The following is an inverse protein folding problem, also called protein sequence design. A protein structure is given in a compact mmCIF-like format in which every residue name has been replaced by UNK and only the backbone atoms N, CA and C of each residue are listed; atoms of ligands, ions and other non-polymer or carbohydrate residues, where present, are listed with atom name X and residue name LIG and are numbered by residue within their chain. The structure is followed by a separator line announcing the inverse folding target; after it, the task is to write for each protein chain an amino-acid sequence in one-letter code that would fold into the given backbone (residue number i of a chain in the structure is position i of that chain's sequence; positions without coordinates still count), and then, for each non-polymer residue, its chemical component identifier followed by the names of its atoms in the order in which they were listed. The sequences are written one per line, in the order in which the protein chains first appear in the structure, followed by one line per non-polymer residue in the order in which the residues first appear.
data_IF_133825285924
#
_entry.id   IF_133825285924
#
_cell.length_a   1.000
_cell.length_b   1.000
_cell.length_c   1.000
_cell.angle_alpha   90.00
_cell.angle_beta   90.00
_cell.angle_gamma   90.00
#
_symmetry.space_group_name_H-M   'P 1'
#
loop_
_entity.id
_entity.type
_entity.pdbx_description
1 polymer ?
#
# COMPACT_ATOMS: atom_id res chain seq x y z
N UNK A 1 9.55 -13.00 -2.18
CA UNK A 1 8.55 -11.81 -2.67
C UNK A 1 8.29 -10.94 -2.40
N UNK A 2 9.32 -10.00 -2.72
CA UNK A 2 10.10 -8.90 -2.43
C UNK A 2 10.39 -7.70 -3.54
N UNK A 3 9.48 -8.10 -4.62
CA UNK A 3 9.14 -6.91 -5.93
C UNK A 3 7.66 -7.34 -5.80
N UNK A 4 7.24 -8.05 -5.45
CA UNK A 4 5.21 -7.07 -4.75
C UNK A 4 5.72 -6.66 -3.83
N UNK A 5 6.55 -6.56 -2.71
CA UNK A 5 6.64 -5.16 -1.87
C UNK A 5 6.95 -3.47 -2.49
N UNK A 6 7.54 -3.84 -3.58
CA UNK A 6 8.07 -2.54 -3.71
C UNK A 6 6.29 -1.60 -4.20
N UNK A 7 5.59 -2.05 -4.82
CA UNK A 7 4.54 -1.63 -5.11
C UNK A 7 3.68 -1.59 -3.78
N UNK A 8 3.74 -2.64 -3.33
CA UNK A 8 2.39 -2.67 -1.85
C UNK A 8 3.42 -1.79 -0.71
N UNK A 9 4.98 -1.77 -0.92
CA UNK A 9 5.85 -0.89 0.16
C UNK A 9 5.20 0.66 -0.05
N UNK A 10 5.11 1.24 -1.34
CA UNK A 10 4.57 2.21 -1.41
C UNK A 10 2.93 2.81 -1.00
N UNK A 11 2.04 1.97 -0.94
CA UNK A 11 0.77 2.36 0.11
C UNK A 11 1.02 2.64 1.65
N UNK A 12 1.62 1.26 2.12
CA UNK A 12 1.90 1.65 3.31
C UNK A 12 3.03 3.07 4.08
N UNK A 13 3.90 3.45 3.10
CA UNK A 13 4.52 4.46 3.27
C UNK A 13 3.83 5.57 3.55
N UNK A 14 2.54 5.82 2.32
CA UNK A 14 1.81 6.91 2.60
C UNK A 14 1.01 7.60 3.43
N UNK A 15 0.52 6.41 4.65
CA UNK A 15 -0.06 6.52 5.58
C UNK A 15 1.05 7.15 6.74
N UNK A 16 1.84 7.13 7.02
CA UNK A 16 3.26 7.13 7.58
C UNK A 16 3.58 8.36 7.52
N UNK A 17 3.85 8.92 5.80
CA UNK A 17 3.70 10.21 5.28
C UNK A 17 2.75 11.43 5.43
N UNK A 18 2.02 11.11 5.43
CA UNK A 18 0.35 11.94 6.09
C UNK A 18 0.28 12.12 7.26
N UNK A 19 0.64 11.57 8.42
CA UNK A 19 0.94 11.39 9.84
C UNK A 19 1.93 12.32 10.18
N UNK A 20 3.46 12.41 8.98
CA UNK A 20 4.42 13.24 8.77
C UNK A 20 4.55 14.42 8.68
N UNK A 21 3.79 14.55 7.75
CA UNK A 21 3.52 15.50 6.43
C UNK A 21 3.37 17.36 7.44
N UNK A 22 2.63 17.21 8.42
CA UNK A 22 2.26 18.49 9.37
C UNK A 22 3.76 18.83 9.96
N UNK A 23 4.31 17.48 10.30
CA UNK A 23 5.64 17.61 11.42
C UNK A 23 7.07 18.04 10.08
N UNK A 24 6.67 17.99 9.25
CA UNK A 24 8.07 17.87 7.88
C UNK A 24 7.46 19.16 7.16
N UNK A 25 6.67 19.73 6.89
CA UNK A 25 6.34 20.82 6.44
C UNK A 25 6.46 22.62 7.03
N UNK A 26 6.84 22.64 8.10
CA UNK A 26 7.67 23.74 8.54
C UNK A 26 9.33 23.67 9.00
N UNK A 27 10.13 24.23 7.78
CA UNK A 27 11.47 24.22 8.05
C UNK A 27 12.64 23.54 7.82
N UNK A 28 12.67 22.10 7.37
CA UNK A 28 13.71 21.26 7.31
C UNK A 28 13.72 19.85 6.51
N UNK A 29 13.29 20.35 4.79
CA UNK A 29 12.60 19.62 4.03
C UNK A 29 13.76 18.53 3.88
N UNK A 30 15.12 18.99 4.14
CA UNK A 30 17.02 18.70 3.23
C UNK A 30 17.57 17.91 4.20
N UNK A 31 17.48 17.59 5.36
CA UNK A 31 17.91 16.63 6.68
C UNK A 31 17.57 15.37 6.77
N UNK A 32 18.24 14.33 5.71
CA UNK A 32 17.70 12.85 6.18
C UNK A 32 17.63 12.29 7.44
N UNK A 33 18.83 12.90 8.22
CA UNK A 33 18.54 11.91 9.76
C UNK A 33 17.64 13.10 10.43
N UNK A 34 17.25 14.10 10.45
CA UNK A 34 16.04 15.03 10.92
C UNK A 34 14.91 14.21 10.36
N UNK A 35 14.63 13.80 9.40
CA UNK A 35 13.21 12.80 8.95
C UNK A 35 13.19 11.33 9.59
N UNK A 36 14.45 11.19 9.43
CA UNK A 36 15.01 9.30 10.01
C UNK A 36 14.17 9.50 11.51
N UNK A 37 14.45 10.46 12.09
CA UNK A 37 14.34 10.44 13.75
C UNK A 37 12.72 10.40 14.06
N UNK A 38 11.97 11.76 13.54
CA UNK A 38 10.98 11.94 13.21
C UNK A 38 9.85 10.56 13.10
N UNK A 39 10.34 9.65 11.88
CA UNK A 39 9.46 8.77 11.34
C UNK A 39 9.50 7.64 12.72
N UNK A 40 11.31 7.65 13.03
CA UNK A 40 11.58 6.27 14.09
C UNK A 40 10.36 6.83 15.62
N UNK A 41 10.47 7.92 15.62
CA UNK A 41 9.55 8.41 16.94
C UNK A 41 7.92 7.82 16.49
N UNK A 42 7.27 7.69 15.55
CA UNK A 42 6.04 7.31 15.31
C UNK A 42 6.31 5.67 15.16
N UNK A 43 7.07 5.41 14.40
CA UNK A 43 7.38 3.69 14.49
C UNK A 43 7.15 3.07 15.46
N UNK A 44 8.83 3.54 16.67
CA UNK A 44 8.61 3.09 18.12
C UNK A 44 6.79 3.91 18.88
N UNK A 45 6.50 4.89 18.86
CA UNK A 45 5.09 4.46 19.18
C UNK A 45 3.93 3.57 18.98
N UNK A 46 3.73 3.31 17.51
CA UNK A 46 2.70 2.55 17.14
C UNK A 46 3.43 0.73 16.82
N UNK A 47 4.81 0.85 17.29
CA UNK A 47 5.14 -0.57 17.64
C UNK A 47 5.02 -1.28 18.56
N UNK A 48 4.64 -0.42 19.64
CA UNK A 48 4.44 -0.55 21.52
C UNK A 48 4.14 -1.79 21.04
N UNK A 49 4.36 -2.88 22.26
CA UNK A 49 4.22 -4.17 22.28
C UNK A 49 4.24 -5.46 21.81
N UNK A 50 4.57 -4.98 19.95
CA UNK A 50 5.13 -5.96 19.23
C UNK A 50 7.02 -5.88 19.13
N UNK A 51 7.31 -5.26 19.98
CA UNK A 51 8.94 -5.04 19.42
C UNK A 51 9.98 -5.23 21.36
N UNK A 52 10.91 -5.93 21.17
CA UNK A 52 11.48 -5.27 22.85
C UNK A 52 11.97 -4.10 22.70
N UNK A 53 12.25 -3.67 24.05
CA UNK A 53 12.80 -2.97 24.62
C UNK A 53 14.04 -1.73 23.52
N UNK A 54 14.59 -2.63 22.68
CA UNK A 54 15.71 -2.16 21.64
C UNK A 54 14.98 -2.41 20.31
N UNK A 55 13.54 -2.44 20.57
CA UNK A 55 12.98 -1.94 18.84
C UNK A 55 13.17 -2.97 17.93
N UNK A 56 13.15 -4.61 18.70
CA UNK A 56 13.58 -5.46 17.31
C UNK A 56 11.77 -6.35 18.22
N UNK A 57 11.89 -7.33 16.94
CA UNK A 57 11.05 -7.94 17.04
C UNK A 57 11.65 -9.48 17.79
N UNK A 58 10.69 -10.06 18.33
CA UNK A 58 11.43 -10.93 19.81
C UNK A 58 11.66 -12.33 18.85
N UNK A 59 12.95 -12.58 18.73
CA UNK A 59 13.20 -13.98 18.25
C UNK A 59 14.33 -14.60 19.19
N UNK A 60 14.88 -15.56 18.75
CA UNK A 60 16.35 -16.37 19.77
C UNK A 60 17.66 -15.90 18.86
N UNK A 61 18.47 -15.92 19.41
CA UNK A 61 20.05 -15.47 18.96
C UNK A 61 20.24 -13.92 19.26
N UNK A 62 20.66 -13.28 18.72
CA UNK A 62 21.61 -11.88 18.83
C UNK A 62 20.77 -11.06 18.86
N UNK A 63 20.63 -10.40 19.46
CA UNK A 63 19.65 -9.14 19.11
C UNK A 63 20.33 -7.98 18.56
N UNK A 64 19.98 -7.47 17.42
CA UNK A 64 20.65 -6.67 16.39
C UNK A 64 20.60 -5.53 16.98
N UNK A 65 21.93 -4.65 16.69
CA UNK A 65 22.32 -3.38 17.41
C UNK A 65 21.38 -2.04 16.85
N UNK A 66 21.38 -2.03 15.31
CA UNK A 66 20.37 -1.62 14.39
C UNK A 66 19.45 -2.04 14.12
N UNK A 67 18.32 -1.43 15.11
CA UNK A 67 16.93 -2.18 15.54
C UNK A 67 16.25 -2.46 14.39
N UNK A 68 15.15 -3.28 14.53
CA UNK A 68 13.94 -3.71 13.41
C UNK A 68 13.38 -2.62 13.22
N UNK A 69 12.69 -1.83 13.94
CA UNK A 69 12.11 -0.35 14.18
C UNK A 69 13.04 0.73 13.34
N UNK A 70 14.03 0.71 13.16
CA UNK A 70 15.31 1.78 12.94
C UNK A 70 15.34 0.82 10.91
N UNK A 71 15.03 -0.04 10.92
CA UNK A 71 15.17 -0.67 9.22
C UNK A 71 13.96 -0.03 8.82
N UNK A 72 12.64 -0.20 9.47
CA UNK A 72 11.57 0.31 9.14
C UNK A 72 11.50 2.10 8.71
N UNK A 73 11.88 2.57 10.14
CA UNK A 73 11.85 4.11 9.87
C UNK A 73 12.80 4.41 8.66
N UNK A 74 14.25 4.37 8.32
CA UNK A 74 14.50 4.22 7.40
C UNK A 74 14.01 3.66 6.04
N UNK A 75 13.59 2.69 5.90
CA UNK A 75 12.61 2.29 4.62
C UNK A 75 11.92 3.42 4.11
N UNK A 76 11.04 3.70 5.23
CA UNK A 76 9.91 5.08 5.14
C UNK A 76 10.45 6.59 4.59
N UNK A 77 11.76 6.81 5.40
CA UNK A 77 12.46 7.91 5.18
C UNK A 77 12.73 8.35 3.82
N UNK A 78 13.61 6.40 3.34
CA UNK A 78 13.79 6.63 2.06
C UNK A 78 13.33 6.86 0.83
N UNK A 79 11.34 6.25 1.50
CA UNK A 79 10.32 6.87 0.05
C UNK A 79 10.11 8.14 0.49
N UNK A 80 9.41 9.09 1.80
CA UNK A 80 9.68 10.25 2.49
C UNK A 80 10.56 11.25 1.12
N UNK A 81 11.56 10.81 0.97
CA UNK A 81 13.06 11.96 0.18
C UNK A 81 13.10 11.23 -1.26
N UNK A 82 11.70 10.51 -1.54
CA UNK A 82 11.76 10.05 -2.91
C UNK A 82 13.16 9.74 -3.43
N UNK A 83 14.03 8.82 -2.67
CA UNK A 83 14.95 7.65 -2.50
C UNK A 83 15.07 6.40 -3.26
N UNK A 84 14.84 6.34 -4.49
CA UNK A 84 14.45 4.53 -4.73
C UNK A 84 15.89 4.12 -5.02
N UNK A 85 16.74 4.40 -5.12
CA UNK A 85 17.90 3.32 -4.79
C UNK A 85 18.89 3.61 -3.62
N UNK A 86 18.58 2.23 -3.02
CA UNK A 86 19.23 2.02 -1.88
C UNK A 86 20.78 2.44 -1.95
N UNK A 87 21.44 2.17 -3.34
CA UNK A 87 22.95 2.86 -3.05
C UNK A 87 23.11 4.11 -3.28
N UNK A 88 22.01 5.50 -3.65
CA UNK A 88 22.11 6.23 -3.36
C UNK A 88 21.64 6.98 -2.00
N UNK A 89 20.59 5.97 -1.29
CA UNK A 89 20.24 6.09 -0.11
C UNK A 89 21.87 5.83 0.77
N UNK A 90 22.42 5.06 0.90
CA UNK A 90 23.48 4.33 1.58
C UNK A 90 25.20 5.24 1.13
N UNK A 91 25.12 6.06 0.00
CA UNK A 91 25.99 7.53 -0.04
C UNK A 91 25.29 8.85 0.59
N UNK A 92 24.27 8.69 0.68
CA UNK A 92 23.92 10.01 1.78
C UNK A 92 24.01 9.97 2.99
N UNK A 93 23.76 8.42 3.76
CA UNK A 93 24.07 8.08 5.00
C UNK A 93 25.14 8.23 5.47
N UNK A 94 26.19 8.14 4.24
CA UNK A 94 27.66 8.29 4.72
C UNK A 94 28.22 9.17 5.76
N UNK A 95 27.48 10.56 5.46
CA UNK A 95 27.53 11.78 5.85
C UNK A 95 26.25 11.87 7.45
N UNK A 96 26.11 10.75 7.83
CA UNK A 96 25.44 10.94 9.31
C UNK A 96 26.12 9.86 9.85
N UNK A 97 26.89 9.17 9.53
CA UNK A 97 27.90 7.88 10.15
C UNK A 97 28.17 8.18 12.01
N UNK A 98 28.39 9.83 12.63
CA UNK A 98 28.44 9.62 13.60
C UNK A 98 27.66 9.73 14.45
N UNK A 99 26.28 9.98 13.76
CA UNK A 99 24.79 9.66 14.14
C UNK A 99 24.05 8.20 14.06
N UNK A 100 24.35 7.69 13.33
CA UNK A 100 24.21 6.56 13.27
C UNK A 100 25.32 5.59 13.57
N UNK A 101 25.82 4.94 14.73
CA UNK A 101 27.09 4.26 14.55
C UNK A 101 26.40 2.79 14.74
N UNK A 102 25.56 2.75 14.33
CA UNK A 102 24.83 1.20 14.81
C UNK A 102 24.66 0.56 12.77
N UNK A 103 24.72 1.79 12.14
CA UNK A 103 24.11 1.70 10.79
C UNK A 103 24.87 0.34 10.11
N UNK A 104 24.32 -0.42 9.46
CA UNK A 104 24.29 -1.88 9.04
C UNK A 104 24.42 -1.80 7.77
N UNK A 105 25.17 -2.14 7.36
CA UNK A 105 25.58 -2.15 5.61
C UNK A 105 24.49 -2.48 4.68
N UNK A 106 24.58 -2.03 3.33
CA UNK A 106 23.23 -1.67 2.35
C UNK A 106 22.57 -3.49 2.21
N UNK A 107 23.26 -4.56 1.83
CA UNK A 107 22.89 -5.77 1.93
C UNK A 107 22.16 -6.29 3.07
N UNK A 108 22.73 -6.14 4.16
CA UNK A 108 21.98 -6.65 5.67
C UNK A 108 20.88 -5.80 5.57
N UNK A 109 20.94 -4.52 5.37
CA UNK A 109 19.55 -3.41 5.44
C UNK A 109 18.58 -4.15 4.34
N UNK A 110 19.26 -4.68 2.89
CA UNK A 110 18.16 -5.43 1.86
C UNK A 110 17.67 -6.39 2.61
N UNK A 111 18.21 -7.22 3.19
CA UNK A 111 17.77 -8.67 3.75
C UNK A 111 16.37 -8.39 5.14
N UNK A 112 17.54 -7.62 5.88
CA UNK A 112 16.18 -7.49 7.15
C UNK A 112 15.09 -6.09 6.50
N UNK A 113 14.81 -5.54 5.52
CA UNK A 113 13.63 -4.75 5.12
C UNK A 113 12.83 -6.15 4.90
N UNK A 114 13.19 -6.78 4.21
CA UNK A 114 12.11 -8.08 4.15
C UNK A 114 11.49 -8.66 5.27
N UNK A 115 12.42 -9.24 5.94
CA UNK A 115 12.15 -9.53 7.37
C UNK A 115 11.28 -8.82 7.98
N UNK A 116 11.55 -7.68 7.81
CA UNK A 116 10.33 -6.32 8.78
C UNK A 116 9.08 -6.34 8.28
N UNK A 117 8.74 -6.67 6.81
CA UNK A 117 7.51 -6.40 6.44
C UNK A 117 6.00 -6.56 7.17
N UNK A 118 5.78 -7.04 7.86
CA UNK A 118 4.87 -8.25 8.29
C UNK A 118 4.57 -7.19 9.65
N UNK A 119 5.79 -6.51 10.46
CA UNK A 119 5.94 -5.39 11.57
C UNK A 119 5.04 -3.71 10.89
N UNK A 120 6.08 -4.03 9.42
CA UNK A 120 5.34 -2.16 8.85
C UNK A 120 3.68 -2.14 8.81
N UNK A 121 3.57 -3.35 8.32
CA UNK A 121 1.82 -3.50 7.99
C UNK A 121 1.25 -3.53 9.06
N UNK A 122 1.50 -4.08 10.09
CA UNK A 122 0.62 -3.56 11.83
C UNK A 122 0.99 -2.43 11.88
N UNK A 123 2.42 -1.91 12.07
CA UNK A 123 2.46 -0.27 12.54
C UNK A 123 1.21 0.66 11.03
N UNK A 124 1.01 0.04 10.13
CA UNK A 124 0.67 0.87 9.55
C UNK A 124 -0.97 0.77 9.79
N UNK A 125 -1.54 -0.54 9.91
CA UNK A 125 -3.02 -0.74 10.54
C UNK A 125 -3.62 -0.29 11.35
N UNK A 126 -2.61 0.14 12.80
CA UNK A 126 -2.41 1.11 14.00
C UNK A 126 -2.33 2.64 13.61
N UNK A 127 -1.90 2.80 12.46
CA UNK A 127 -2.01 4.32 12.58
C UNK A 127 -3.07 4.83 11.66
N UNK A 128 -3.82 3.68 10.53
CA UNK A 128 -4.58 3.64 9.83
C UNK A 128 -6.08 3.70 10.94
N UNK A 129 -5.93 2.89 11.79
CA UNK A 129 -7.01 2.83 12.62
C UNK A 129 -7.16 4.75 14.10
N UNK A 130 -5.74 4.43 14.34
CA UNK A 130 -5.69 6.31 15.03
C UNK A 130 -6.16 6.98 14.39
N UNK A 131 -6.42 7.57 12.69
CA UNK A 131 -6.43 8.50 12.07
C UNK A 131 -7.85 8.75 11.87
N UNK A 132 -8.36 7.45 11.35
CA UNK A 132 -9.83 7.06 10.93
C UNK A 132 -10.54 5.94 11.21
N UNK A 133 -10.39 5.61 12.56
CA UNK A 133 -10.97 4.93 13.65
C UNK A 133 -12.46 5.52 13.68
N UNK A 134 -13.55 4.49 13.11
CA UNK A 134 -14.78 4.67 13.29
C UNK A 134 -15.19 5.09 12.24
N UNK A 135 -14.61 5.27 11.25
CA UNK A 135 -15.22 5.82 9.70
C UNK A 135 -16.38 4.26 9.29
N UNK A 136 -17.48 4.89 8.46
CA UNK A 136 -18.98 3.76 7.98
C UNK A 136 -18.66 3.76 7.02
N UNK A 137 -18.13 4.74 6.24
CA UNK A 137 -17.55 4.87 4.47
C UNK A 137 -16.78 5.05 4.27
N UNK A 138 -16.51 3.59 2.87
CA UNK A 138 -15.42 3.89 2.37
C UNK A 138 -15.57 3.57 1.24
N UNK A 139 -14.29 3.96 0.36
CA UNK A 139 -13.77 3.98 -1.46
C UNK A 139 -13.40 2.71 -1.58
N UNK A 140 -13.69 1.85 -2.54
CA UNK A 140 -13.13 0.80 -3.26
C UNK A 140 -12.64 0.85 -4.82
N UNK A 141 -11.64 1.01 -4.99
CA UNK A 141 -11.24 0.81 -6.48
C UNK A 141 -9.88 -0.11 -6.77
N UNK A 142 -9.79 -0.32 -8.16
CA UNK A 142 -8.87 -0.74 -8.78
C UNK A 142 -8.05 0.06 -9.30
N UNK A 143 -6.28 0.10 -9.74
CA UNK A 143 -5.39 0.39 -10.65
C UNK A 143 -4.56 -0.60 -10.92
N UNK A 144 -4.39 -0.51 -12.55
CA UNK A 144 -3.76 -1.28 -13.33
C UNK A 144 -2.13 -0.93 -12.86
N UNK A 145 -1.24 -1.87 -12.68
CA UNK A 145 0.43 -2.24 -12.38
C UNK A 145 1.18 -2.68 -13.21
N UNK A 146 1.44 -1.87 -13.93
CA UNK A 146 2.24 -2.84 -15.43
C UNK A 146 3.37 -3.00 -15.40
N UNK A 147 4.09 -4.14 -15.47
CA UNK A 147 5.18 -4.94 -15.17
C UNK A 147 6.60 -4.59 -16.06
N UNK A 148 5.98 -5.11 -17.25
CA UNK A 148 6.74 -4.63 -18.82
C UNK A 148 5.47 -4.15 -19.79
N UNK A 149 6.14 -3.69 -20.93
CA UNK A 149 5.74 -3.61 -22.55
C UNK A 149 4.77 -4.54 -22.33
N UNK A 150 3.39 -4.61 -22.90
CA UNK A 150 2.83 -5.88 -23.43
C UNK A 150 3.42 -6.70 -24.50
N UNK A 151 4.12 -6.55 -25.59
CA UNK A 151 4.93 -7.08 -26.07
C UNK A 151 6.12 -8.18 -25.83
N UNK A 152 6.25 -7.64 -24.15
CA UNK A 152 7.35 -8.27 -23.50
C UNK A 152 6.53 -9.47 -22.21
N UNK A 153 5.38 -9.50 -22.42
CA UNK A 153 4.39 -9.90 -21.45
C UNK A 153 5.07 -11.48 -21.52
N UNK A 154 4.50 -11.88 -22.62
CA UNK A 154 5.34 -13.82 -22.80
C UNK A 154 6.86 -13.78 -22.45
N UNK A 155 7.98 -13.06 -22.48
CA UNK A 155 9.40 -13.08 -21.92
C UNK A 155 9.42 -12.87 -20.38
N UNK A 156 8.52 -12.34 -20.11
CA UNK A 156 8.94 -12.07 -18.53
C UNK A 156 8.81 -13.13 -17.67
N UNK A 157 10.38 -12.68 -16.92
CA UNK A 157 10.74 -13.89 -15.79
C UNK A 157 10.22 -13.43 -14.61
N UNK A 158 9.40 -13.03 -13.88
CA UNK A 158 8.69 -12.39 -13.18
C UNK A 158 8.00 -13.70 -12.79
N UNK A 159 7.71 -14.03 -11.87
CA UNK A 159 6.93 -14.88 -10.71
C UNK A 159 7.15 -16.49 -11.67
N UNK A 160 8.20 -16.86 -12.15
CA UNK A 160 8.09 -17.81 -12.87
C UNK A 160 8.41 -19.04 -12.29
N UNK A 161 9.24 -19.32 -10.96
CA UNK A 161 8.82 -19.93 -9.99
C UNK A 161 7.61 -20.00 -8.85
N UNK A 162 6.44 -19.34 -9.15
CA UNK A 162 5.37 -19.78 -8.88
C UNK A 162 4.48 -18.95 -9.51
N UNK A 163 3.67 -20.16 -10.41
CA UNK A 163 2.78 -19.36 -11.31
C UNK A 163 1.64 -18.82 -10.36
N UNK A 164 1.48 -19.35 -9.33
CA UNK A 164 0.26 -18.51 -8.27
C UNK A 164 0.67 -16.73 -8.49
N UNK A 165 1.36 -16.76 -8.78
CA UNK A 165 1.84 -15.31 -8.01
C UNK A 165 2.38 -14.08 -9.68
N UNK A 166 2.83 -15.01 -10.54
CA UNK A 166 3.15 -14.53 -12.13
C UNK A 166 1.74 -13.19 -12.61
N UNK A 167 2.46 -12.50 -12.90
CA UNK A 167 1.71 -11.23 -13.86
C UNK A 167 1.11 -11.60 -14.60
N UNK A 168 -0.07 -11.36 -15.34
CA UNK A 168 -0.99 -11.91 -16.15
C UNK A 168 -1.27 -10.29 -17.32
N UNK A 169 -1.77 -11.09 -18.63
CA UNK A 169 -2.22 -10.02 -19.28
C UNK A 169 -3.71 -9.49 -18.97
N UNK A 170 -4.07 -8.12 -18.66
CA UNK A 170 -5.80 -7.47 -18.31
C UNK A 170 -5.75 -6.55 -19.21
N UNK A 171 -7.06 -5.88 -19.11
CA UNK A 171 -7.64 -4.82 -19.99
C UNK A 171 -8.19 -3.45 -18.99
N UNK A 172 -7.56 -2.86 -19.15
CA UNK A 172 -8.15 -1.39 -18.07
C UNK A 172 -9.06 -0.74 -19.58
N UNK A 173 -10.00 -0.78 -19.04
CA UNK A 173 -12.15 -0.29 -19.62
C UNK A 173 -11.55 0.99 -19.61
N UNK A 174 -11.05 1.89 -19.06
CA UNK A 174 -10.57 3.48 -18.35
C UNK A 174 -9.76 4.14 -19.97
N UNK A 175 -8.61 3.32 -19.80
CA UNK A 175 -7.74 3.64 -20.58
C UNK A 175 -7.70 2.65 -22.32
N UNK A 176 -9.05 1.70 -22.16
CA UNK A 176 -9.19 1.22 -23.49
C UNK A 176 -7.92 0.19 -23.84
N UNK A 177 -7.19 0.17 -22.81
CA UNK A 177 -5.94 -0.54 -23.75
C UNK A 177 -5.86 -1.99 -22.86
N UNK A 178 -4.98 -2.75 -23.09
CA UNK A 178 -4.20 -3.79 -22.74
C UNK A 178 -3.11 -3.76 -21.68
N UNK A 179 -2.55 -4.65 -20.78
CA UNK A 179 -1.23 -4.53 -19.85
C UNK A 179 -1.10 -5.48 -19.51
N UNK A 180 0.26 -6.09 -18.94
CA UNK A 180 0.92 -7.03 -18.49
C UNK A 180 0.99 -6.86 -17.02
N UNK A 181 0.45 -7.43 -16.25
CA UNK A 181 0.89 -7.07 -14.84
C UNK A 181 0.15 -7.54 -14.00
N UNK A 182 -0.40 -6.48 -12.95
CA UNK A 182 -0.69 -6.69 -11.76
C UNK A 182 -1.87 -5.74 -11.61
N UNK A 183 -3.16 -6.17 -10.43
CA UNK A 183 -4.42 -4.53 -10.39
C UNK A 183 -4.25 -4.92 -8.71
N UNK A 184 -3.68 -3.57 -8.59
CA UNK A 184 -3.64 -3.31 -6.74
C UNK A 184 -5.17 -2.75 -6.61
N UNK A 185 -5.82 -3.17 -5.79
CA UNK A 185 -7.28 -3.32 -5.37
C UNK A 185 -6.78 -1.87 -4.26
N UNK A 186 -7.43 -1.17 -3.91
CA UNK A 186 -7.34 -0.42 -2.44
C UNK A 186 -9.02 -0.14 -1.57
N UNK A 187 -9.10 -0.05 -0.30
CA UNK A 187 -10.18 0.43 0.44
C UNK A 187 -9.51 1.65 1.03
N UNK A 188 -10.23 3.02 0.70
CA UNK A 188 -9.67 3.66 1.72
C UNK A 188 -11.09 4.23 2.36
N UNK A 189 -11.11 5.17 3.52
CA UNK A 189 -11.85 5.94 4.26
C UNK A 189 -12.10 7.36 3.53
N UNK A 190 -13.52 7.98 3.89
CA UNK A 190 -13.29 9.37 3.64
C UNK A 190 -12.29 10.24 3.20
N UNK A 191 -11.56 10.41 4.42
CA UNK A 191 -10.20 11.00 4.65
C UNK A 191 -9.15 10.90 3.72
N UNK A 192 -9.11 10.08 2.83
CA UNK A 192 -7.97 9.11 2.30
C UNK A 192 -7.43 8.36 2.63
N UNK A 193 -7.34 8.05 3.83
CA UNK A 193 -6.17 6.73 4.85
C UNK A 193 -7.02 5.24 3.93
N UNK A 194 -5.84 4.91 3.34
CA UNK A 194 -5.79 3.30 2.83
C UNK A 194 -6.18 2.33 4.31
N UNK A 195 -7.00 1.93 4.06
CA UNK A 195 -7.50 0.11 5.90
C UNK A 195 -6.74 -0.94 4.92
N UNK A 196 -7.11 -0.94 3.73
CA UNK A 196 -6.92 -2.04 3.31
C UNK A 196 -6.11 -2.04 1.63
N UNK A 197 -5.82 -3.52 1.55
CA UNK A 197 -5.28 -3.18 0.38
C UNK A 197 -4.71 -4.57 -0.14
N UNK A 198 -4.90 -4.87 -1.64
CA UNK A 198 -4.32 -6.46 -2.30
C UNK A 198 -3.83 -6.10 -3.68
N UNK A 199 -2.75 -7.28 -4.04
CA UNK A 199 -2.36 -7.20 -5.56
C UNK A 199 -2.48 -8.44 -5.98
N UNK A 200 -3.74 -8.37 -7.12
CA UNK A 200 -4.12 -9.43 -7.56
C UNK A 200 -3.35 -9.77 -9.09
N UNK A 201 -3.34 -10.93 -9.85
CA UNK A 201 -2.62 -10.85 -11.30
C UNK A 201 -4.05 -9.88 -11.97
N UNK A 202 -3.38 -9.59 -12.81
CA UNK A 202 -4.04 -8.21 -14.32
C UNK A 202 -5.44 -8.88 -14.50
N UNK A 203 -5.38 -10.27 -14.63
CA UNK A 203 -6.78 -11.14 -15.25
C UNK A 203 -7.61 -11.57 -14.25
N UNK A 204 -7.63 -11.07 -12.76
CA UNK A 204 -8.48 -11.34 -11.87
C UNK A 204 -9.29 -10.31 -11.75
N UNK A 205 -11.13 -10.80 -11.77
CA UNK A 205 -12.30 -9.48 -11.63
C UNK A 205 -12.17 -8.92 -10.66
N UNK A 206 -12.60 -7.45 -10.72
CA UNK A 206 -12.44 -7.14 -9.40
C UNK A 206 -13.48 -7.47 -8.51
N UNK A 207 -14.32 -7.90 -8.76
CA UNK A 207 -15.36 -8.71 -8.16
C UNK A 207 -14.78 -10.00 -6.78
N UNK A 208 -13.75 -10.37 -7.61
CA UNK A 208 -12.96 -11.27 -6.31
C UNK A 208 -12.30 -10.90 -5.36
N UNK A 209 -11.65 -9.83 -5.06
CA UNK A 209 -11.87 -9.07 -4.21
C UNK A 209 -12.93 -8.46 -2.96
N UNK A 210 -13.64 -8.54 -3.16
CA UNK A 210 -14.63 -7.94 -2.26
C UNK A 210 -15.08 -9.83 -1.40
N UNK A 211 -14.27 -10.60 -2.43
CA UNK A 211 -15.19 -12.04 -1.29
C UNK A 211 -14.67 -12.22 0.14
N UNK A 212 -13.36 -11.32 0.04
CA UNK A 212 -12.94 -11.28 1.28
C UNK A 212 -12.81 -10.34 2.26
N UNK A 213 -13.23 -8.90 1.74
CA UNK A 213 -13.41 -8.17 2.37
C UNK A 213 -14.13 -8.03 3.89
N UNK A 214 -15.31 -9.09 4.13
CA UNK A 214 -16.40 -9.35 4.92
C UNK A 214 -15.36 -9.88 6.29
N UNK A 215 -14.33 -10.18 5.84
CA UNK A 215 -12.74 -10.59 7.43
C UNK A 215 -13.06 -9.60 7.84
N UNK A 216 -12.64 -8.63 7.53
CA UNK A 216 -11.86 -7.28 7.24
C UNK A 216 -12.74 -6.17 7.92
N UNK A 217 -13.68 -6.08 7.64
CA UNK A 217 -14.79 -5.02 7.35
C UNK A 217 -16.55 -5.41 7.96
N UNK A 218 -16.88 -4.67 8.90
CA UNK A 218 -18.45 -5.38 9.48
C UNK A 218 -19.13 -3.31 9.63
N UNK A 219 -20.65 -3.51 9.24
CA UNK A 219 -21.50 -2.70 9.65
C UNK A 219 -20.73 -1.46 9.01
N UNK A 220 -20.28 -1.32 7.64
CA UNK A 220 -20.33 -0.01 7.09
C UNK A 220 -20.81 -0.21 5.40
N UNK A 221 -20.72 1.48 4.45
CA UNK A 221 -21.13 1.23 3.56
C UNK A 221 -19.97 1.38 2.48
N UNK A 222 -19.93 0.63 1.62
CA UNK A 222 -18.62 0.48 0.50
C UNK A 222 -18.74 1.02 -0.77
N UNK A 223 -18.30 2.44 -1.23
CA UNK A 223 -18.45 2.89 -2.14
C UNK A 223 -17.53 2.30 -3.73
N UNK A 224 -17.77 1.68 -4.70
CA UNK A 224 -17.78 0.88 -5.87
C UNK A 224 -18.12 1.71 -6.73
N UNK A 225 -17.50 1.18 -7.94
CA UNK A 225 -17.39 1.50 -9.59
C UNK A 225 -18.52 0.79 -10.18
N UNK A 226 -18.89 0.37 -10.87
CA UNK A 226 -19.94 -0.43 -12.11
C UNK A 226 -18.83 -1.86 -12.10
N UNK A 227 -17.61 -1.74 -12.04
CA UNK A 227 -16.94 -3.03 -12.03
C UNK A 227 -17.22 -4.08 -10.84
N UNK A 228 -17.70 -3.85 -9.69
CA UNK A 228 -17.81 -4.33 -8.71
C UNK A 228 -19.76 -4.50 -8.55
N UNK A 229 -20.39 -4.55 -9.83
CA UNK A 229 -21.84 -4.88 -9.67
C UNK A 229 -21.72 -6.33 -9.30
N UNK A 230 -22.10 -7.03 -8.94
CA UNK A 230 -23.03 -8.18 -8.51
C UNK A 230 -23.91 -8.41 -7.20
N UNK A 231 -24.75 -9.11 -8.05
CA UNK A 231 -26.75 -9.03 -6.66
C UNK A 231 -26.20 -10.10 -5.81
N UNK A 232 -24.83 -11.64 -6.36
CA UNK A 232 -25.25 -12.27 -4.84
C UNK A 232 -23.78 -11.66 -4.52
N UNK A 233 -22.67 -11.29 -4.53
CA UNK A 233 -21.73 -10.78 -3.76
C UNK A 233 -22.02 -9.31 -2.74
N UNK A 234 -23.42 -8.44 -3.41
CA UNK A 234 -24.07 -7.32 -2.51
C UNK A 234 -24.58 -8.40 -1.38
N UNK A 235 -25.36 -9.11 -1.92
CA UNK A 235 -26.16 -9.98 -0.73
C UNK A 235 -25.68 -10.65 0.21
N UNK A 236 -24.48 -11.52 -0.44
CA UNK A 236 -23.35 -12.05 0.85
C UNK A 236 -22.82 -10.91 1.61
N UNK A 237 -22.29 -10.05 1.11
CA UNK A 237 -22.02 -9.09 2.14
C UNK A 237 -22.68 -8.92 3.29
N UNK A 238 -23.67 -7.99 2.88
CA UNK A 238 -24.70 -7.67 3.41
C UNK A 238 -25.39 -8.76 4.53
N UNK A 239 -25.41 -9.68 4.40
CA UNK A 239 -26.42 -10.98 4.79
C UNK A 239 -24.87 -11.43 6.32
N UNK A 240 -23.82 -11.52 5.53
CA UNK A 240 -22.82 -12.01 6.67
C UNK A 240 -21.82 -11.24 7.70
N UNK A 241 -21.96 -9.88 7.12
CA UNK A 241 -21.29 -8.74 7.33
C UNK A 241 -21.40 -7.08 7.45
N UNK A 242 -23.39 -7.03 7.09
CA UNK A 242 -23.52 -6.01 7.33
C UNK A 242 -23.28 -5.14 6.59
N UNK A 243 -22.70 -5.14 5.36
CA UNK A 243 -21.48 -4.35 4.44
C UNK A 243 -22.65 -3.68 3.26
N UNK A 244 -23.30 -2.41 3.43
CA UNK A 244 -23.88 -2.33 1.66
C UNK A 244 -22.43 -1.93 1.05
N UNK A 245 -22.78 -2.77 0.06
CA UNK A 245 -22.11 -2.38 -0.95
C UNK A 245 -22.71 -1.30 -2.20
N UNK A 246 -22.43 -0.03 -2.58
CA UNK A 246 -22.94 0.93 -3.16
C UNK A 246 -21.98 1.03 -4.71
N UNK A 247 -23.04 0.74 -5.64
CA UNK A 247 -22.32 0.88 -6.93
C UNK A 247 -23.37 1.82 -7.94
N UNK A 248 -23.07 2.47 -8.86
CA UNK A 248 -23.84 3.13 -9.72
C UNK A 248 -24.94 2.40 -10.57
N UNK A 249 -25.67 2.48 -10.87
CA UNK A 249 -26.65 1.47 -11.57
C UNK A 249 -26.25 1.43 -13.07
N UNK A 250 -26.26 0.20 -13.68
CA UNK A 250 -26.19 0.63 -15.11
C UNK A 250 -27.25 1.09 -15.66
N UNK A 251 -27.28 2.18 -16.72
CA UNK A 251 -28.65 2.37 -17.26
C UNK A 251 -29.83 1.76 -18.33
N UNK A 252 -29.26 0.23 -18.38
CA UNK A 252 -30.37 -0.95 -18.79
C UNK A 252 -30.31 -1.83 -17.70
N UNK A 253 -30.34 -1.25 -16.76
CA UNK A 253 -30.79 -1.90 -15.50
C UNK A 253 -32.49 -1.54 -15.49
N UNK A 254 -33.67 -2.78 -14.44
CA UNK A 254 -34.76 -2.73 -14.90
C UNK A 254 -34.78 -1.80 -13.63
N UNK A 255 -34.05 -1.73 -12.35
CA UNK A 255 -34.25 -1.14 -11.16
C UNK A 255 -32.86 -0.05 -11.26
N UNK A 256 -32.89 0.82 -12.78
CA UNK A 256 -32.15 1.87 -12.37
C UNK A 256 -32.76 3.72 -11.50
N UNK A 257 -31.71 3.53 -10.52
CA UNK A 257 -31.89 4.92 -10.15
C UNK A 257 -30.35 6.01 -10.03
N UNK A 258 -30.63 6.96 -10.09
CA UNK A 258 -29.41 7.79 -9.74
C UNK A 258 -28.53 7.92 -8.87
N UNK A 259 -27.21 7.86 -9.01
CA UNK A 259 -26.25 7.72 -7.77
C UNK A 259 -26.70 9.22 -7.40
N UNK A 260 -26.40 8.71 -5.63
CA UNK A 260 -26.44 10.12 -4.95
C UNK A 260 -25.54 10.54 -5.15
N UNK A 261 -25.31 11.82 -5.03
CA UNK A 261 -24.58 12.64 -5.70
C UNK A 261 -23.01 12.65 -4.44
N UNK A 262 -23.18 12.51 -3.61
CA UNK A 262 -22.68 12.73 -2.70
C UNK A 262 -21.17 11.73 -2.28
N UNK A 263 -21.81 9.99 -2.59
CA UNK A 263 -21.33 9.09 -3.00
C UNK A 263 -20.39 9.15 -4.14
N UNK A 264 -21.02 9.55 -5.42
CA UNK A 264 -20.19 9.65 -6.35
C UNK A 264 -18.96 10.60 -6.41
N UNK A 265 -19.32 12.16 -5.42
CA UNK A 265 -18.30 12.40 -5.13
C UNK A 265 -17.06 12.69 -3.93
N UNK A 266 -17.41 11.52 -2.84
CA UNK A 266 -17.02 10.51 -1.88
C UNK A 266 -15.53 9.71 -2.58
N UNK A 267 -16.71 9.13 -3.84
CA UNK A 267 -15.70 7.89 -4.43
C UNK A 267 -14.46 8.52 -5.22
N UNK A 268 -14.74 10.10 -5.26
CA UNK A 268 -13.11 10.70 -6.48
C UNK A 268 -11.99 10.61 -5.14
N UNK A 269 -11.99 10.57 -4.16
CA UNK A 269 -10.74 10.40 -3.12
C UNK A 269 -9.98 9.25 -3.15
N UNK A 270 -10.51 8.19 -3.33
CA UNK A 270 -9.61 7.12 -3.90
C UNK A 270 -8.66 7.04 -5.29
N UNK A 271 -9.56 7.51 -6.25
CA UNK A 271 -9.03 8.22 -7.58
C UNK A 271 -7.75 9.30 -7.45
N UNK A 272 -7.64 10.09 -6.54
CA UNK A 272 -6.87 11.21 -5.85
C UNK A 272 -5.72 10.34 -5.06
N UNK A 273 -6.27 9.02 -4.31
CA UNK A 273 -4.61 8.19 -3.45
C UNK A 273 -3.99 7.61 -4.68
N UNK A 274 -4.68 7.14 -5.35
CA UNK A 274 -4.13 6.60 -6.76
C UNK A 274 -3.17 7.43 -7.84
N UNK A 275 -3.66 8.99 -7.77
CA UNK A 275 -2.85 9.88 -8.79
C UNK A 275 -1.41 10.03 -7.41
N UNK A 276 -1.57 10.28 -5.94
CA UNK A 276 -1.06 10.62 -4.88
C UNK A 276 0.53 9.09 -5.22
N UNK A 277 -0.19 8.04 -5.32
CA UNK A 277 0.59 6.77 -5.22
C UNK A 277 1.45 6.72 -6.58
N UNK A 278 1.09 7.71 -7.56
CA UNK A 278 2.17 7.39 -9.00
C UNK A 278 3.03 8.69 -9.15
N UNK A 279 2.54 9.79 -8.24
CA UNK A 279 3.00 10.82 -8.70
C UNK A 279 4.38 11.23 -7.53
N UNK A 280 3.85 10.63 -6.40
CA UNK A 280 4.98 10.89 -5.43
C UNK A 280 5.81 9.62 -5.28
N UNK A 281 5.51 8.51 -5.37
CA UNK A 281 5.74 7.02 -5.38
C UNK A 281 6.54 6.31 -6.35
N UNK A 282 5.67 6.99 -7.71
CA UNK A 282 5.95 6.41 -8.74
C UNK A 282 5.49 4.50 -8.96
N UNK A 283 4.36 4.31 -8.38
CA UNK A 283 3.93 2.84 -8.22
C UNK A 283 4.03 2.12 -9.69
N UNK A 284 3.51 3.05 -10.64
CA UNK A 284 3.35 2.77 -12.41
C UNK A 284 5.01 2.36 -12.58
N UNK A 285 5.98 2.81 -12.50
CA UNK A 285 7.28 2.47 -12.69
C UNK A 285 7.98 0.82 -11.84
N UNK A 286 7.97 0.22 -12.56
CA UNK A 286 8.87 -0.87 -11.52
C UNK A 286 9.79 -1.44 -12.48
N UNK A 287 10.86 -0.67 -11.22
CA UNK A 287 12.64 -1.82 -12.25
C UNK A 287 12.70 -2.91 -11.65
N UNK A 288 12.11 -3.56 -11.09
CA UNK A 288 12.25 -5.38 -11.04
C UNK A 288 12.73 -6.12 -12.08
N UNK A 289 14.07 -6.44 -11.86
CA UNK A 289 14.39 -6.79 -13.16
C UNK A 289 14.28 -8.71 -12.67
N UNK A 290 13.95 -9.65 -11.97
CA UNK A 290 13.82 -10.35 -11.21
C UNK A 290 12.94 -11.04 -10.47
N UNK A 291 12.78 -11.99 -10.21
CA UNK A 291 11.81 -12.65 -9.15
C UNK A 291 12.87 -13.09 -8.35
#
# INVERSE_FOLDING_TARGET
DLRMSRGLGDVYKRQILEMVKPLIYHQYMHNLYTIFSKILKICKQFGDNLINEKGNIPRPGVVPKFSDIEVIALNLTSEAMGIDSESNLFIRLSEYKNKMPNLISRRQYNDRRKTTSTLCDTIRKRIAEKIDGGEEYFCIDSKPIEVCRVARGKRCKMGRNDYSKAPSFGYCASQKNYYYGYKLHAICGLSGVIHSFDLTKASVHDINYLKNIKYEYHDCSILGDRGYISKNVQLDLFETANIRLEVPYRLNQKDWSPTFIPFAKARKRIETDFSQLCDQFMIVRNYAKDT
#
